data_IF_359799892287
#
_entry.id   IF_359799892287
#
_cell.length_a   1.000
_cell.length_b   1.000
_cell.length_c   1.000
_cell.angle_alpha   90.00
_cell.angle_beta   90.00
_cell.angle_gamma   90.00
#
_symmetry.space_group_name_H-M   'P 1'
#
loop_
_entity.id
_entity.type
_entity.pdbx_description
1 polymer ?
#
# COMPACT_ATOMS: atom_id res chain seq x y z
N UNK A 1 -0.24 -10.35 23.85
CA UNK A 1 -0.32 -9.18 24.42
C UNK A 1 -1.92 -8.95 24.69
N UNK A 2 -3.13 -8.54 23.79
CA UNK A 2 -4.24 -7.75 23.86
C UNK A 2 -4.99 -8.71 24.75
N UNK A 3 -5.48 -10.05 25.30
CA UNK A 3 -5.80 -10.49 26.24
C UNK A 3 -5.54 -10.55 27.26
N UNK A 4 -4.35 -10.09 27.67
CA UNK A 4 -3.54 -9.31 29.04
C UNK A 4 -4.17 -8.06 29.66
N UNK A 5 -3.95 -7.48 28.49
CA UNK A 5 -4.54 -6.08 28.83
C UNK A 5 -6.24 -5.70 29.05
N UNK A 6 -6.53 -6.75 28.09
CA UNK A 6 -8.34 -6.88 28.27
C UNK A 6 -8.70 -7.41 29.74
N UNK A 7 -7.76 -8.55 30.28
CA UNK A 7 -8.05 -8.95 31.51
C UNK A 7 -8.20 -8.09 32.82
N UNK A 8 -7.03 -7.00 32.55
CA UNK A 8 -6.61 -6.30 33.66
C UNK A 8 -7.89 -5.13 33.81
N UNK A 9 -9.18 -5.18 32.93
CA UNK A 9 -10.31 -3.95 32.78
C UNK A 9 -9.66 -2.98 31.93
N UNK A 10 -8.52 -2.84 31.01
CA UNK A 10 -8.14 -1.73 30.65
C UNK A 10 -8.46 -1.52 28.90
N UNK A 11 -9.35 -0.59 28.82
CA UNK A 11 -9.96 -1.14 27.26
C UNK A 11 -9.18 0.35 26.41
N UNK A 12 -8.29 0.71 26.67
CA UNK A 12 -7.74 1.80 25.79
C UNK A 12 -6.11 1.83 26.15
N UNK A 13 -5.41 2.15 25.15
CA UNK A 13 -3.82 2.56 25.77
C UNK A 13 -3.18 2.81 24.18
N UNK A 14 -2.52 4.40 24.86
CA UNK A 14 -1.72 4.73 23.79
C UNK A 14 -0.83 3.57 22.44
N UNK A 15 -0.72 4.14 21.60
CA UNK A 15 -0.06 3.63 20.06
C UNK A 15 0.22 4.56 19.60
N UNK A 16 1.45 3.93 18.84
CA UNK A 16 2.26 5.25 17.70
C UNK A 16 0.80 4.86 16.48
N UNK A 17 1.12 6.24 15.91
CA UNK A 17 -0.39 5.80 15.03
C UNK A 17 0.68 5.44 13.73
N UNK A 18 -0.18 5.00 12.81
CA UNK A 18 0.82 4.05 11.28
C UNK A 18 1.90 4.86 10.96
N UNK A 19 2.50 4.53 10.15
CA UNK A 19 3.77 5.12 9.82
C UNK A 19 2.62 5.52 7.76
N UNK A 20 2.41 6.61 7.39
CA UNK A 20 1.93 6.68 6.67
C UNK A 20 2.60 6.72 5.11
N UNK A 21 2.59 6.36 4.03
CA UNK A 21 3.42 6.42 2.18
C UNK A 21 2.70 6.67 1.35
N UNK A 22 3.21 7.13 0.49
CA UNK A 22 2.55 7.70 -0.45
C UNK A 22 3.29 6.53 -1.52
N UNK A 23 2.45 6.48 -2.77
CA UNK A 23 3.47 5.33 -3.56
C UNK A 23 2.55 5.43 -4.66
N UNK A 24 3.14 5.78 -5.46
CA UNK A 24 3.23 6.00 -7.58
C UNK A 24 3.88 4.89 -8.29
N UNK A 25 3.67 4.68 -9.14
CA UNK A 25 4.77 4.51 -10.26
C UNK A 25 4.65 5.71 -11.18
N UNK A 26 6.10 5.49 -12.40
CA UNK A 26 6.17 6.48 -13.37
C UNK A 26 6.75 6.09 -14.29
N UNK A 27 6.08 5.89 -15.95
CA UNK A 27 6.54 5.54 -17.26
C UNK A 27 5.33 5.63 -18.29
N UNK A 28 5.65 5.55 -19.15
CA UNK A 28 4.37 5.59 -20.20
C UNK A 28 4.32 4.39 -20.78
N UNK A 29 5.31 3.63 -20.86
CA UNK A 29 4.59 2.00 -20.87
C UNK A 29 4.06 1.16 -20.10
N UNK A 30 3.16 2.06 -18.58
CA UNK A 30 3.01 1.13 -17.91
C UNK A 30 1.29 1.15 -17.88
N UNK A 31 0.48 0.80 -17.99
CA UNK A 31 -0.60 0.02 -17.60
C UNK A 31 -1.23 -0.47 -16.45
N UNK A 32 -2.19 -0.27 -16.04
CA UNK A 32 -3.51 -1.04 -15.22
C UNK A 32 -3.63 -2.39 -15.68
N UNK A 33 -3.57 -3.03 -14.86
CA UNK A 33 -4.11 -4.28 -15.18
C UNK A 33 -5.67 -4.35 -15.16
N UNK A 34 -6.13 -5.53 -16.12
CA UNK A 34 -7.70 -5.47 -16.52
C UNK A 34 -7.39 -4.35 -17.93
N UNK A 35 -6.59 -3.31 -18.13
CA UNK A 35 -6.74 -2.60 -19.54
C UNK A 35 -5.72 -3.43 -20.50
N UNK A 36 -6.35 -3.13 -22.23
CA UNK A 36 -5.60 -3.82 -22.65
C UNK A 36 -4.31 -3.03 -23.11
N UNK A 37 -3.43 -4.01 -23.11
CA UNK A 37 -1.66 -3.14 -23.45
C UNK A 37 -1.41 -2.86 -25.00
N UNK A 38 -1.20 -1.67 -25.21
CA UNK A 38 -0.62 -1.37 -26.46
C UNK A 38 0.75 -1.97 -26.79
N UNK A 39 0.89 -1.53 -28.43
CA UNK A 39 2.47 -1.47 -28.69
C UNK A 39 4.06 -1.23 -27.82
N UNK A 40 4.69 -2.16 -27.29
CA UNK A 40 5.52 -1.54 -26.14
C UNK A 40 5.01 -1.51 -24.63
N UNK A 41 3.51 -1.77 -24.17
CA UNK A 41 3.09 -1.69 -22.86
C UNK A 41 3.35 -2.62 -22.09
N UNK A 42 3.56 -2.86 -20.80
CA UNK A 42 3.29 -3.67 -20.04
C UNK A 42 2.40 -3.07 -18.93
N UNK A 43 1.94 -4.29 -17.82
CA UNK A 43 1.61 -4.24 -16.44
C UNK A 43 2.53 -3.81 -15.67
N UNK A 44 1.76 -2.18 -14.48
CA UNK A 44 2.45 -2.16 -13.61
C UNK A 44 2.16 -2.90 -12.25
N UNK A 45 3.26 -3.81 -12.09
CA UNK A 45 3.18 -4.62 -11.25
C UNK A 45 4.12 -4.44 -9.83
N UNK A 46 4.92 -3.39 -9.92
CA UNK A 46 5.96 -2.91 -8.62
C UNK A 46 5.29 -2.33 -7.91
N UNK A 47 4.22 -1.58 -7.94
CA UNK A 47 3.42 -0.91 -7.10
C UNK A 47 2.33 -1.55 -6.18
N UNK A 48 2.37 -2.95 -7.27
CA UNK A 48 1.44 -3.72 -6.82
C UNK A 48 2.11 -4.53 -5.44
N UNK A 49 3.56 -4.78 -5.84
CA UNK A 49 3.91 -5.88 -5.22
C UNK A 49 4.36 -4.95 -3.65
N UNK A 50 4.76 -3.60 -3.73
CA UNK A 50 5.43 -2.65 -3.14
C UNK A 50 3.90 -2.11 -1.77
N UNK A 51 3.00 -2.12 -2.37
CA UNK A 51 1.42 -1.82 -1.46
C UNK A 51 1.11 -2.90 -0.79
N UNK A 52 1.61 -4.33 -1.36
CA UNK A 52 1.10 -5.38 -0.73
C UNK A 52 2.08 -5.41 0.73
N UNK A 53 3.31 -5.84 0.09
CA UNK A 53 4.53 -5.38 1.42
C UNK A 53 4.25 -4.21 2.60
N UNK A 54 4.02 -3.50 2.20
CA UNK A 54 3.36 -2.00 3.12
C UNK A 54 2.11 -2.26 3.93
N UNK A 55 0.96 -2.75 3.29
CA UNK A 55 0.05 -3.49 4.36
C UNK A 55 0.55 -4.25 4.98
N UNK A 56 0.90 -5.61 4.37
CA UNK A 56 1.77 -6.34 5.06
C UNK A 56 2.46 -5.82 6.87
N UNK A 57 3.30 -4.70 6.91
CA UNK A 57 3.80 -4.36 7.54
C UNK A 57 2.92 -3.11 8.42
N UNK A 58 1.43 -3.18 8.15
CA UNK A 58 0.52 -2.27 9.02
C UNK A 58 0.48 -0.52 8.79
N UNK A 59 1.21 0.09 7.20
CA UNK A 59 1.32 1.06 7.19
C UNK A 59 0.23 1.54 6.21
N UNK A 60 -0.06 2.74 6.41
CA UNK A 60 -1.29 3.79 5.85
C UNK A 60 -0.84 3.70 4.49
N UNK A 61 -0.94 3.35 3.51
CA UNK A 61 -0.84 3.54 1.92
C UNK A 61 -1.88 4.25 0.99
N UNK A 62 -0.75 5.40 0.60
CA UNK A 62 -1.83 6.78 -0.58
C UNK A 62 -1.68 6.47 -1.56
N UNK A 63 -2.12 5.22 -2.42
CA UNK A 63 -2.16 4.90 -3.63
C UNK A 63 -1.80 6.28 -4.50
N UNK A 64 -1.22 6.69 -5.29
CA UNK A 64 -1.45 8.23 -6.13
C UNK A 64 -1.86 7.76 -7.93
N UNK A 65 -1.42 6.10 -7.98
CA UNK A 65 -1.40 5.68 -9.32
C UNK A 65 -0.19 5.63 -10.11
N UNK A 66 -0.41 5.57 -11.32
CA UNK A 66 0.15 5.61 -12.93
C UNK A 66 0.80 7.46 -12.90
N UNK A 67 1.71 7.99 -12.53
CA UNK A 67 2.15 9.54 -13.19
C UNK A 67 3.01 9.15 -14.30
N UNK A 68 2.10 9.82 -15.70
CA UNK A 68 3.07 9.42 -17.01
C UNK A 68 4.53 10.83 -16.82
N UNK A 69 5.06 10.52 -17.77
CA UNK A 69 6.81 11.11 -17.90
C UNK A 69 6.67 12.47 -18.42
#
# INVERSE_FOLDING_TARGET
ELPVIASLGIAEVPVIRKVRVALFSTGDELQLPGQPLGDGQIYDTNRLAVHLMLEQLGCEVINLGIIRD
#
